data_IF_355897243554
#
_entry.id   IF_355897243554
#
_cell.length_a   1.000
_cell.length_b   1.000
_cell.length_c   1.000
_cell.angle_alpha   90.00
_cell.angle_beta   90.00
_cell.angle_gamma   90.00
#
_symmetry.space_group_name_H-M   'P 1'
#
loop_
_entity.id
_entity.type
_entity.pdbx_description
1 polymer ?
#
# COMPACT_ATOMS: atom_id res chain seq x y z
N UNK A 1 -9.50 -26.13 -9.98
CA UNK A 1 -8.62 -25.85 -8.78
C UNK A 1 -7.81 -25.11 -8.70
N UNK A 2 -7.17 -24.16 -8.58
CA UNK A 2 -6.31 -23.21 -9.08
C UNK A 2 -5.35 -23.14 -8.00
N UNK A 3 -4.00 -22.60 -7.82
CA UNK A 3 -3.22 -22.56 -6.64
C UNK A 3 -2.78 -20.92 -7.01
N UNK A 4 -3.14 -19.71 -6.49
CA UNK A 4 -3.08 -18.29 -6.69
C UNK A 4 -2.03 -17.73 -6.00
N UNK A 5 -1.28 -16.88 -6.03
CA UNK A 5 -0.53 -16.13 -5.15
C UNK A 5 -0.50 -14.83 -5.01
N UNK A 6 -0.58 -14.40 -3.92
CA UNK A 6 -1.07 -12.93 -3.63
C UNK A 6 0.32 -12.09 -2.81
N UNK A 7 1.06 -10.87 -3.31
CA UNK A 7 1.70 -10.45 -2.93
C UNK A 7 2.00 -8.66 -2.68
N UNK A 8 1.96 -8.46 -1.78
CA UNK A 8 2.14 -6.90 -2.15
C UNK A 8 3.61 -6.17 -2.00
N UNK A 9 3.90 -5.57 -3.27
CA UNK A 9 5.41 -5.34 -3.57
C UNK A 9 5.75 -3.62 -2.98
N UNK A 10 6.99 -3.36 -2.77
CA UNK A 10 7.46 -1.95 -2.35
C UNK A 10 6.91 -1.38 -1.59
N UNK A 11 6.90 -2.07 -0.43
CA UNK A 11 6.96 -1.92 1.27
C UNK A 11 8.59 -1.17 1.69
N UNK A 12 8.20 0.21 2.39
CA UNK A 12 9.74 0.42 2.55
C UNK A 12 11.10 -0.43 3.39
N UNK A 13 10.45 -1.76 3.79
CA UNK A 13 11.07 -2.64 4.70
C UNK A 13 11.17 -3.99 3.98
N UNK A 14 11.10 -4.11 2.98
CA UNK A 14 10.54 -5.15 2.36
C UNK A 14 12.01 -5.87 1.63
N UNK A 15 12.46 -7.25 2.13
CA UNK A 15 13.13 -7.75 1.27
C UNK A 15 12.66 -8.23 0.13
N UNK A 16 12.50 -7.59 -0.90
CA UNK A 16 11.29 -8.03 -2.37
C UNK A 16 11.79 -9.58 -2.56
N UNK A 17 13.46 -9.32 -3.43
CA UNK A 17 13.60 -10.69 -3.77
C UNK A 17 13.48 -12.13 -3.07
N UNK A 18 13.74 -11.58 -1.61
CA UNK A 18 13.46 -13.18 -1.05
C UNK A 18 11.55 -13.45 -0.65
N UNK A 19 11.16 -12.30 -1.07
CA UNK A 19 9.52 -12.38 -0.67
C UNK A 19 8.81 -12.92 -2.26
N UNK A 20 9.08 -12.81 -3.23
CA UNK A 20 8.97 -13.16 -4.56
C UNK A 20 9.23 -14.50 -4.99
N UNK A 21 10.85 -15.35 -4.27
CA UNK A 21 10.96 -16.61 -4.47
C UNK A 21 10.07 -16.96 -3.37
N UNK A 22 9.92 -16.81 -2.40
CA UNK A 22 9.10 -17.48 -1.62
C UNK A 22 7.66 -18.02 -2.03
N UNK A 23 7.03 -16.83 -2.47
CA UNK A 23 5.84 -17.01 -3.81
C UNK A 23 5.93 -18.01 -4.87
N UNK A 24 6.92 -17.74 -5.28
CA UNK A 24 7.40 -18.68 -6.71
C UNK A 24 7.41 -20.33 -6.59
N UNK A 25 7.95 -20.40 -5.24
CA UNK A 25 8.32 -22.29 -4.96
C UNK A 25 6.66 -22.35 -4.80
N UNK A 26 5.72 -22.21 -4.76
CA UNK A 26 4.59 -22.42 -4.11
C UNK A 26 4.08 -22.85 -5.47
N UNK A 27 4.53 -23.08 -6.72
CA UNK A 27 4.38 -23.22 -8.01
C UNK A 27 2.65 -22.69 -8.50
N UNK A 28 2.69 -21.63 -7.93
CA UNK A 28 1.41 -20.98 -8.27
C UNK A 28 0.97 -20.81 -9.93
N UNK A 29 -0.21 -20.74 -10.15
CA UNK A 29 -0.98 -21.31 -11.41
C UNK A 29 -0.74 -19.58 -11.97
N UNK A 30 -0.86 -18.51 -11.23
CA UNK A 30 -1.38 -17.26 -11.13
C UNK A 30 -0.76 -16.34 -10.04
N UNK A 31 0.10 -15.36 -10.08
CA UNK A 31 0.20 -14.43 -9.23
C UNK A 31 -0.21 -13.32 -9.37
N UNK A 32 -0.91 -12.84 -8.73
CA UNK A 32 -1.52 -11.13 -8.69
C UNK A 32 -0.55 -10.03 -7.42
N UNK A 33 0.36 -8.90 -8.25
CA UNK A 33 1.21 -8.66 -7.53
C UNK A 33 0.73 -7.12 -7.19
N UNK A 34 0.27 -7.10 -6.17
CA UNK A 34 -0.76 -5.50 -5.74
C UNK A 34 1.12 -4.68 -5.58
N UNK A 35 0.97 -3.53 -5.99
CA UNK A 35 1.99 -2.55 -5.66
C UNK A 35 1.49 -1.37 -4.90
N UNK A 36 2.53 -1.36 -3.68
CA UNK A 36 2.09 -0.59 -2.34
C UNK A 36 1.34 0.52 -2.52
N UNK A 37 0.53 1.26 -2.09
CA UNK A 37 0.18 2.34 -2.56
C UNK A 37 -0.45 3.01 -1.01
N UNK A 38 0.08 4.44 -0.78
CA UNK A 38 -0.52 5.02 0.67
C UNK A 38 -1.99 5.72 0.10
N UNK A 39 -2.66 5.53 -0.80
CA UNK A 39 -3.77 5.73 -1.04
C UNK A 39 -4.93 4.68 -0.35
N UNK A 40 -4.29 3.41 -0.08
CA UNK A 40 -4.69 2.12 0.56
C UNK A 40 -5.99 1.18 -0.62
N UNK A 41 -5.29 1.77 -2.05
CA UNK A 41 -6.24 0.82 -2.94
C UNK A 41 -5.57 -0.40 -3.25
N UNK A 42 -6.11 -1.66 -3.28
CA UNK A 42 -5.65 -2.93 -2.86
C UNK A 42 -6.95 -3.15 -4.25
N UNK A 43 -6.62 -2.90 -5.58
CA UNK A 43 -6.65 -3.43 -6.68
C UNK A 43 -6.73 -4.71 -7.15
N UNK A 44 -5.43 -5.43 -6.92
CA UNK A 44 -5.51 -6.62 -7.55
C UNK A 44 -5.37 -7.41 -6.35
N UNK A 45 -5.74 -7.49 -5.35
CA UNK A 45 -6.46 -7.87 -4.13
C UNK A 45 -8.12 -7.97 -4.42
N UNK A 46 -8.78 -7.24 -5.07
CA UNK A 46 -9.86 -7.03 -5.43
C UNK A 46 -10.29 -7.94 -6.41
N UNK A 47 -9.40 -8.30 -7.67
CA UNK A 47 -9.45 -8.24 -9.08
C UNK A 47 -9.21 -10.31 -8.22
N UNK A 48 -8.31 -10.69 -7.43
CA UNK A 48 -8.03 -11.81 -6.96
C UNK A 48 -9.89 -12.62 -6.26
N UNK A 49 -10.33 -11.50 -5.44
CA UNK A 49 -11.37 -11.81 -4.60
C UNK A 49 -12.70 -12.56 -5.86
N UNK A 50 -12.46 -11.27 -6.81
CA UNK A 50 -13.44 -11.53 -8.63
C UNK A 50 -13.42 -12.90 -9.03
N UNK A 51 -12.24 -13.42 -9.10
CA UNK A 51 -12.01 -14.07 -9.64
C UNK A 51 -11.68 -15.47 -9.57
N UNK A 52 -11.66 -15.63 -8.28
CA UNK A 52 -11.93 -16.88 -6.86
C UNK A 52 -12.91 -18.11 -7.19
N UNK A 53 -12.91 -19.46 -7.38
CA UNK A 53 -13.35 -19.96 -7.96
C UNK A 53 -13.48 -21.37 -6.90
N UNK A 54 -14.20 -21.60 -6.79
CA UNK A 54 -14.80 -23.04 -5.63
C UNK A 54 -13.05 -23.99 -5.66
N UNK A 55 -13.10 -24.18 -4.46
CA UNK A 55 -11.70 -25.01 -4.07
C UNK A 55 -10.42 -24.22 -4.59
N UNK A 56 -10.18 -23.57 -4.53
CA UNK A 56 -9.34 -22.98 -5.28
C UNK A 56 -8.13 -22.81 -4.22
N UNK A 57 -6.85 -22.76 -4.18
CA UNK A 57 -5.99 -22.73 -2.55
C UNK A 57 -5.49 -21.01 -3.53
N UNK A 58 -5.26 -20.87 -2.14
CA UNK A 58 -4.63 -18.86 -2.18
C UNK A 58 -3.44 -18.79 -1.16
N UNK A 59 -2.27 -18.11 -1.86
CA UNK A 59 -1.35 -18.37 -1.26
C UNK A 59 -0.86 -16.65 -1.01
N UNK A 60 -0.40 -16.38 0.29
CA UNK A 60 -0.18 -14.81 1.08
C UNK A 60 1.14 -15.14 1.55
N UNK A 61 1.64 -14.58 1.56
CA UNK A 61 2.89 -13.70 2.26
C UNK A 61 2.98 -14.05 3.69
N UNK A 62 1.83 -13.35 4.07
CA UNK A 62 1.26 -13.22 5.78
C UNK A 62 0.39 -12.26 5.69
N UNK A 63 -0.53 -12.31 6.66
CA UNK A 63 -1.90 -11.49 6.95
C UNK A 63 -1.53 -10.33 6.59
N UNK A 64 0.03 -9.58 7.52
CA UNK A 64 -0.20 -7.97 7.72
C UNK A 64 0.29 -7.47 6.15
N UNK A 65 0.75 -8.59 5.24
CA UNK A 65 1.26 -8.10 3.93
C UNK A 65 0.19 -8.07 2.85
N UNK A 66 -0.91 -8.77 2.90
CA UNK A 66 -2.13 -9.27 2.44
C UNK A 66 -3.21 -8.32 2.64
N UNK A 67 -3.61 -7.91 3.92
CA UNK A 67 -4.47 -7.10 4.69
C UNK A 67 -4.20 -5.97 5.17
N UNK A 68 -4.80 -4.78 5.00
CA UNK A 68 -4.67 -3.59 5.31
C UNK A 68 -5.63 -3.38 6.71
N UNK A 69 -6.06 -4.33 7.25
CA UNK A 69 -6.42 -4.50 8.49
C UNK A 69 -7.79 -5.35 9.00
N UNK A 70 -8.16 -6.08 10.44
CA UNK A 70 -9.66 -6.81 10.22
C UNK A 70 -10.65 -6.42 9.63
N UNK A 71 -10.85 -5.78 9.04
CA UNK A 71 -12.15 -5.43 8.13
C UNK A 71 -11.94 -6.64 6.66
N UNK A 72 -10.77 -6.16 6.12
CA UNK A 72 -10.75 -6.72 4.83
C UNK A 72 -10.42 -8.29 4.94
N UNK A 73 -9.76 -8.43 5.97
CA UNK A 73 -9.85 -9.58 5.96
C UNK A 73 -11.02 -10.94 6.23
N UNK A 74 -11.60 -9.97 7.61
CA UNK A 74 -12.63 -10.72 7.51
C UNK A 74 -14.01 -11.09 6.45
N UNK A 75 -13.86 -10.04 5.52
CA UNK A 75 -14.51 -10.30 3.94
C UNK A 75 -13.95 -11.10 3.36
N UNK A 76 -12.36 -11.33 3.36
CA UNK A 76 -11.39 -12.42 2.65
C UNK A 76 -12.13 -13.64 3.15
N UNK A 77 -12.42 -13.81 4.17
CA UNK A 77 -12.68 -15.05 5.17
C UNK A 77 -13.89 -15.48 4.57
N UNK A 78 -15.03 -14.55 4.85
CA UNK A 78 -16.14 -14.76 4.68
C UNK A 78 -16.37 -15.20 2.86
N UNK A 79 -15.77 -14.91 1.88
CA UNK A 79 -15.75 -15.40 0.22
C UNK A 79 -15.09 -16.59 0.66
N UNK A 80 -13.79 -17.00 1.40
CA UNK A 80 -13.26 -18.16 1.33
C UNK A 80 -14.31 -19.40 1.97
N UNK A 81 -15.02 -18.50 2.82
CA UNK A 81 -15.72 -19.83 3.38
C UNK A 81 -17.09 -20.52 2.37
N UNK A 82 -17.95 -19.80 1.66
CA UNK A 82 -18.44 -19.84 0.99
C UNK A 82 -17.91 -20.75 -0.32
N UNK A 83 -16.68 -20.15 -0.97
CA UNK A 83 -16.07 -21.32 -2.12
C UNK A 83 -15.20 -21.92 -1.53
N UNK A 84 -15.33 -22.27 -0.20
CA UNK A 84 -14.04 -23.53 0.19
C UNK A 84 -13.20 -23.17 -0.02
N UNK A 85 -12.66 -22.33 0.02
CA UNK A 85 -11.25 -21.94 -0.28
C UNK A 85 -10.09 -22.49 0.65
N UNK A 86 -8.74 -22.90 0.07
CA UNK A 86 -7.77 -23.09 0.97
C UNK A 86 -7.00 -21.95 1.11
N UNK A 87 -6.87 -21.81 2.32
CA UNK A 87 -6.02 -20.65 2.39
C UNK A 87 -4.15 -21.04 3.28
N UNK A 88 -3.03 -20.08 2.98
CA UNK A 88 -1.88 -20.49 3.12
C UNK A 88 -1.31 -18.83 3.63
N UNK A 89 -1.12 -18.70 5.21
CA UNK A 89 0.14 -17.94 4.85
C UNK A 89 1.59 -18.23 5.58
N UNK A 90 2.35 -17.86 4.33
CA UNK A 90 3.76 -18.59 4.40
C UNK A 90 4.36 -18.19 5.68
N UNK A 91 4.30 -16.98 6.28
CA UNK A 91 5.47 -16.39 6.88
C UNK A 91 4.44 -16.51 8.05
N UNK A 92 3.60 -16.54 8.32
CA UNK A 92 2.76 -16.83 9.62
C UNK A 92 2.30 -18.52 9.91
N UNK A 93 3.13 -19.02 8.79
CA UNK A 93 2.81 -20.79 9.22
C UNK A 93 1.31 -20.84 9.42
N UNK A 94 0.22 -20.39 8.33
CA UNK A 94 -0.97 -20.68 8.88
C UNK A 94 -1.44 -21.25 7.83
N UNK A 95 -2.25 -22.62 7.69
CA UNK A 95 -2.75 -23.46 6.52
C UNK A 95 -4.11 -23.38 7.04
N UNK A 96 -5.43 -23.27 6.43
CA UNK A 96 -6.27 -23.76 7.01
C UNK A 96 -7.05 -24.74 6.70
N UNK A 97 -6.07 -25.84 5.87
CA UNK A 97 -6.70 -26.87 6.02
C UNK A 97 -5.91 -27.83 6.90
N UNK A 98 -4.50 -27.47 7.25
CA UNK A 98 -3.68 -27.79 8.02
C UNK A 98 -2.69 -28.80 7.51
N UNK A 99 -2.52 -28.81 6.02
CA UNK A 99 -1.89 -29.95 5.49
C UNK A 99 -0.42 -29.36 5.14
N UNK A 100 -0.10 -28.28 5.00
CA UNK A 100 1.56 -27.64 4.68
C UNK A 100 2.07 -27.29 6.49
N UNK A 101 1.00 -26.63 6.70
CA UNK A 101 1.77 -26.18 8.64
C UNK A 101 0.51 -26.55 9.43
N UNK A 102 1.11 -27.63 10.47
CA UNK A 102 0.05 -27.66 11.67
C UNK A 102 -0.55 -27.00 12.14
N UNK A 103 -1.81 -26.94 12.54
CA UNK A 103 -2.50 -25.64 12.79
C UNK A 103 -2.57 -25.32 14.18
N UNK A 104 -1.85 -24.04 14.16
CA UNK A 104 -1.50 -23.33 16.08
C UNK A 104 -2.46 -22.03 15.86
N UNK A 105 -3.31 -22.21 17.27
CA UNK A 105 -3.92 -20.76 17.76
C UNK A 105 -3.08 -19.68 18.10
N UNK A 106 -2.07 -20.33 18.59
CA UNK A 106 -0.65 -19.43 18.96
C UNK A 106 -1.04 -18.41 17.42
N UNK A 107 -0.04 -18.95 16.42
CA UNK A 107 0.46 -18.32 15.32
C UNK A 107 -0.93 -17.66 14.73
N UNK A 108 -1.99 -18.10 14.92
CA UNK A 108 -3.04 -17.44 14.48
C UNK A 108 -3.16 -15.99 14.86
N UNK A 109 -3.76 -15.99 16.08
CA UNK A 109 -3.99 -15.06 17.21
C UNK A 109 -1.94 -13.79 16.88
N UNK A 110 -1.28 -14.51 16.97
CA UNK A 110 0.03 -13.56 16.57
C UNK A 110 0.06 -13.04 15.54
N UNK A 111 -0.37 -13.91 14.29
CA UNK A 111 -0.66 -13.03 13.03
C UNK A 111 -1.90 -11.80 12.95
N UNK A 112 -3.18 -12.04 13.68
CA UNK A 112 -3.51 -11.26 14.12
C UNK A 112 -3.36 -9.83 14.80
N UNK A 113 -2.55 -10.10 15.76
CA UNK A 113 -1.88 -8.67 16.50
C UNK A 113 -1.07 -7.90 15.37
N UNK A 114 -0.37 -9.08 14.42
CA UNK A 114 0.80 -7.67 14.13
C UNK A 114 0.14 -6.92 12.58
N UNK A 115 -1.47 -7.87 12.30
CA UNK A 115 -2.41 -6.91 11.51
C UNK A 115 -2.32 -5.71 12.00
N UNK A 116 -2.74 -5.53 13.37
CA UNK A 116 -3.19 -4.14 14.16
C UNK A 116 -2.27 -3.49 13.97
N UNK A 117 -1.15 -3.68 14.45
CA UNK A 117 0.31 -2.90 14.67
C UNK A 117 0.22 -2.19 13.60
N UNK A 118 0.42 -2.80 12.41
CA UNK A 118 0.76 -2.58 10.94
C UNK A 118 -0.23 -1.44 10.19
N UNK A 119 -1.15 -1.57 10.29
CA UNK A 119 -2.51 -0.62 9.80
C UNK A 119 -2.43 0.57 10.91
N UNK A 120 -1.68 0.44 12.22
CA UNK A 120 -1.49 1.48 12.75
C UNK A 120 -0.38 2.26 11.89
N UNK A 121 0.61 1.50 11.92
CA UNK A 121 2.13 2.22 11.44
C UNK A 121 1.45 2.76 10.09
N UNK A 122 0.85 2.48 9.44
CA UNK A 122 0.49 2.62 7.98
C UNK A 122 -0.34 4.13 8.48
N UNK A 123 -1.19 4.17 9.11
CA UNK A 123 -2.03 5.30 9.49
C UNK A 123 -1.13 6.76 9.63
N UNK A 124 -0.36 6.18 10.28
CA UNK A 124 0.88 7.24 11.40
C UNK A 124 1.79 7.43 10.22
N UNK A 125 2.33 6.89 9.17
CA UNK A 125 2.85 7.25 7.76
C UNK A 125 2.01 7.75 7.04
N UNK A 126 0.80 7.56 6.75
CA UNK A 126 -0.11 8.59 5.71
C UNK A 126 -0.88 9.67 6.38
N UNK A 127 -0.47 9.57 7.68
CA UNK A 127 -1.35 11.15 8.58
C UNK A 127 -0.04 12.25 8.12
N UNK A 128 2.00 11.18 8.44
CA UNK A 128 2.77 12.22 8.11
C UNK A 128 2.89 12.87 7.08
N UNK A 129 2.64 12.13 5.98
CA UNK A 129 2.14 12.64 4.24
C UNK A 129 1.56 13.16 3.86
N UNK A 130 0.18 13.40 4.53
CA UNK A 130 -0.74 14.12 4.38
C UNK A 130 -0.36 15.86 5.25
N UNK A 131 0.59 15.46 6.16
CA UNK A 131 0.75 17.02 6.81
C UNK A 131 2.03 17.39 5.79
N UNK A 132 2.47 16.67 5.35
CA UNK A 132 4.09 17.40 4.62
C UNK A 132 2.90 17.41 3.14
N UNK A 133 2.36 17.07 2.45
CA UNK A 133 1.28 17.62 1.57
C UNK A 133 0.87 18.79 1.65
N UNK A 134 0.08 19.50 2.74
CA UNK A 134 -0.63 20.35 3.21
C UNK A 134 0.44 21.59 3.51
N UNK A 135 1.83 21.10 4.47
CA UNK A 135 2.64 22.60 4.92
C UNK A 135 3.32 22.88 3.13
N UNK A 136 3.46 22.05 1.92
CA UNK A 136 3.94 22.18 0.84
C UNK A 136 3.28 22.96 -0.15
N UNK A 137 1.94 22.65 -0.06
CA UNK A 137 0.73 23.49 -0.61
C UNK A 137 0.64 24.32 -0.19
N UNK A 138 0.86 24.72 1.41
CA UNK A 138 0.57 26.59 2.14
C UNK A 138 2.10 26.90 1.55
N UNK A 139 3.30 26.51 1.55
CA UNK A 139 4.22 27.31 1.42
C UNK A 139 4.42 27.56 -0.20
N UNK A 140 3.69 27.17 -0.85
CA UNK A 140 3.57 27.09 -2.58
C UNK A 140 2.91 28.23 -2.79
N UNK A 141 1.61 28.28 -2.18
CA UNK A 141 0.69 29.26 -2.27
C UNK A 141 1.39 30.71 -1.82
N UNK A 142 1.82 30.73 -1.14
CA UNK A 142 1.94 31.85 0.02
C UNK A 142 3.66 32.45 -0.52
N UNK A 143 4.32 31.71 -1.22
CA UNK A 143 5.10 32.41 -2.18
C UNK A 143 4.44 32.58 -4.06
N UNK A 144 3.25 32.33 -4.32
CA UNK A 144 2.69 32.37 -5.43
C UNK A 144 2.20 34.08 -5.04
N UNK A 145 1.22 34.13 -4.02
CA UNK A 145 0.71 35.39 -3.61
C UNK A 145 1.86 36.51 -3.23
N UNK A 146 2.82 36.42 -2.42
CA UNK A 146 4.15 37.04 -3.09
C UNK A 146 4.90 37.72 -3.70
N UNK A 147 4.66 36.29 -5.24
CA UNK A 147 5.04 36.64 -6.23
C UNK A 147 4.16 38.00 -6.88
N UNK A 148 2.88 37.55 -6.80
CA UNK A 148 2.01 38.85 -7.29
C UNK A 148 1.92 40.08 -6.80
N UNK A 149 1.92 40.07 -5.79
CA UNK A 149 2.30 41.48 -4.49
C UNK A 149 3.40 42.18 -4.87
N UNK A 150 4.59 41.27 -5.26
CA UNK A 150 6.17 42.06 -5.75
C UNK A 150 5.69 42.63 -7.03
N UNK A 151 4.54 41.51 -8.12
CA UNK A 151 4.10 42.35 -9.44
C UNK A 151 3.71 43.50 -9.58
N UNK A 152 2.17 43.12 -8.45
CA UNK A 152 1.57 44.83 -8.28
C UNK A 152 2.56 46.00 -7.82
N UNK A 153 3.32 45.96 -7.26
CA UNK A 153 4.09 46.85 -7.02
C UNK A 153 5.69 47.18 -7.50
N UNK A 154 5.30 46.73 -8.66
CA UNK A 154 6.20 47.22 -9.79
C UNK A 154 7.26 46.62 -9.93
N UNK A 155 7.90 45.73 -9.03
CA UNK A 155 9.20 45.04 -9.16
C UNK A 155 9.39 44.22 -10.32
N UNK A 156 10.48 44.33 -11.10
CA UNK A 156 10.95 43.57 -12.08
C UNK A 156 10.99 42.63 -12.03
N UNK A 157 10.74 41.26 -13.08
CA UNK A 157 10.82 40.16 -12.80
C UNK A 157 11.92 39.60 -12.89
N UNK A 158 12.94 39.71 -12.84
CA UNK A 158 14.23 39.36 -12.34
C UNK A 158 14.50 39.18 -10.88
N UNK A 159 13.77 40.10 -10.21
CA UNK A 159 14.08 40.63 -8.67
C UNK A 159 12.97 39.78 -8.51
N UNK A 160 11.90 39.92 -8.74
CA UNK A 160 10.85 38.96 -8.09
C UNK A 160 11.34 37.31 -8.11
N UNK A 161 11.97 36.88 -9.00
CA UNK A 161 12.91 35.53 -9.16
C UNK A 161 13.62 35.62 -8.39
N UNK A 162 14.36 36.35 -7.89
CA UNK A 162 15.40 36.13 -6.51
C UNK A 162 14.84 35.99 -5.57
N UNK A 163 14.18 37.40 -4.93
CA UNK A 163 13.39 37.19 -3.84
C UNK A 163 12.21 36.21 -3.75
N UNK A 164 11.56 35.40 -4.59
CA UNK A 164 10.73 34.79 -4.19
C UNK A 164 11.45 32.99 -4.58
N UNK A 165 12.47 32.68 -4.46
CA UNK A 165 13.46 31.81 -4.79
C UNK A 165 12.81 31.02 -6.02
N UNK A 166 12.64 31.48 -7.56
CA UNK A 166 12.04 30.65 -8.47
C UNK A 166 13.20 30.24 -9.47
N UNK A 167 13.22 29.05 -10.19
CA UNK A 167 14.34 28.80 -10.92
C UNK A 167 14.45 29.02 -12.32
N UNK A 168 13.49 29.92 -12.77
CA UNK A 168 13.57 30.51 -14.34
C UNK A 168 12.16 31.85 -14.34
N UNK A 169 12.54 32.69 -15.19
CA UNK A 169 11.96 33.58 -14.96
C UNK A 169 10.34 33.14 -15.33
N UNK A 170 9.94 32.42 -16.11
CA UNK A 170 9.20 31.68 -17.01
C UNK A 170 8.11 31.29 -16.00
N UNK A 171 8.52 30.44 -14.81
CA UNK A 171 8.08 29.83 -13.53
C UNK A 171 7.16 31.29 -12.57
N UNK A 172 7.78 32.66 -12.90
CA UNK A 172 6.87 34.06 -12.71
C UNK A 172 5.84 34.54 -13.87
N UNK A 173 5.86 34.22 -14.84
CA UNK A 173 4.87 34.42 -15.59
C UNK A 173 3.42 33.46 -15.59
N UNK A 174 3.89 32.05 -15.47
CA UNK A 174 3.28 31.05 -15.26
C UNK A 174 2.07 31.75 -13.55
N UNK A 175 2.59 32.27 -12.81
CA UNK A 175 1.78 32.90 -11.83
C UNK A 175 1.45 33.97 -11.99
N UNK A 176 1.27 35.08 -12.56
CA UNK A 176 1.03 36.42 -13.06
C UNK A 176 0.12 36.05 -14.22
#
# INVERSE_FOLDING_TARGET
MARIGYIVTELPEQRIEEDEQRIQKENCDFIYRERYNVEGKTKELKKLMDNLNDRDEVIFLSMANAFKGVRQLCLFLNISRIKNLRIIFLRDRIDSYGEKYESSTENLLHAISTLTEDSYAIRKIRKLSEKRERSRSQARQLRNEKCVELYKAGVPTDEIKKQVGFRSKSSVFRIL
#
